data_IF_103158657426
#
_entry.id   IF_103158657426
#
_cell.length_a   1.000
_cell.length_b   1.000
_cell.length_c   1.000
_cell.angle_alpha   90.00
_cell.angle_beta   90.00
_cell.angle_gamma   90.00
#
_symmetry.space_group_name_H-M   'P 1'
#
loop_
_entity.id
_entity.type
_entity.pdbx_description
1 polymer ?
#
# COMPACT_ATOMS: atom_id res chain seq x y z
N UNK A 1 -20.69 17.39 25.92
CA UNK A 1 -20.09 15.73 25.71
C UNK A 1 -19.67 16.62 24.42
N UNK A 2 -18.13 15.84 23.93
CA UNK A 2 -18.26 16.42 22.47
C UNK A 2 -18.00 15.29 21.80
N UNK A 3 -18.84 14.80 20.63
CA UNK A 3 -18.98 13.19 20.14
C UNK A 3 -17.75 12.96 19.66
N UNK A 4 -16.87 11.77 20.06
CA UNK A 4 -16.06 11.29 19.16
C UNK A 4 -16.18 11.16 17.96
N UNK A 5 -15.05 11.49 16.73
CA UNK A 5 -15.23 11.38 15.76
C UNK A 5 -14.39 10.27 15.04
N UNK A 6 -14.68 9.55 14.68
CA UNK A 6 -13.51 8.57 13.94
C UNK A 6 -12.78 9.00 12.62
N UNK A 7 -11.65 8.47 12.15
CA UNK A 7 -11.06 8.90 11.27
C UNK A 7 -10.09 7.97 10.24
N UNK A 8 -10.21 6.98 9.27
CA UNK A 8 -9.85 6.02 8.53
C UNK A 8 -8.90 6.88 7.64
N UNK A 9 -7.95 6.50 7.76
CA UNK A 9 -6.90 7.20 6.65
C UNK A 9 -6.30 6.14 5.99
N UNK A 10 -6.93 6.15 4.13
CA UNK A 10 -6.67 4.80 3.33
C UNK A 10 -5.38 5.29 2.47
N UNK A 11 -4.12 4.65 2.55
CA UNK A 11 -3.59 4.23 1.64
C UNK A 11 -3.60 3.96 0.47
N UNK A 12 -3.61 3.97 -1.15
CA UNK A 12 -3.55 3.85 -2.20
C UNK A 12 -2.49 2.86 -2.90
N UNK A 13 -2.52 2.30 -3.47
CA UNK A 13 -1.98 1.48 -5.00
C UNK A 13 -0.43 0.58 -3.54
N UNK A 14 -0.73 0.41 -2.64
CA UNK A 14 0.19 -0.38 -2.01
C UNK A 14 0.17 -1.93 -2.46
N UNK A 15 1.51 -2.22 -2.89
CA UNK A 15 2.05 -3.60 -3.42
C UNK A 15 2.02 -3.11 -5.56
N UNK A 16 2.05 -1.99 -5.60
CA UNK A 16 2.18 -1.42 -6.63
C UNK A 16 3.55 -1.57 -7.34
N UNK A 17 4.77 -0.67 -6.29
CA UNK A 17 5.88 -0.65 -6.51
C UNK A 17 6.51 -0.96 -5.17
N UNK A 18 7.96 -1.62 -5.12
CA UNK A 18 8.86 -1.25 -3.74
C UNK A 18 8.54 0.07 -3.49
N UNK A 19 8.82 1.27 -3.78
CA UNK A 19 9.24 2.37 -3.96
C UNK A 19 7.52 3.31 -3.13
N UNK A 20 6.54 2.69 -3.72
CA UNK A 20 5.56 2.88 -3.01
C UNK A 20 5.14 1.96 -2.18
N UNK A 21 5.49 0.28 -1.88
CA UNK A 21 5.85 -0.03 -0.95
C UNK A 21 6.53 0.28 0.60
N UNK A 22 7.25 1.07 0.46
CA UNK A 22 8.28 1.68 1.17
C UNK A 22 7.48 2.58 1.95
N UNK A 23 6.89 3.88 1.07
CA UNK A 23 6.18 4.98 1.55
C UNK A 23 4.76 4.60 2.14
N UNK A 24 3.99 3.70 1.99
CA UNK A 24 2.87 3.15 2.68
C UNK A 24 3.12 2.45 3.96
N UNK A 25 4.34 1.73 4.23
CA UNK A 25 5.03 1.23 5.48
C UNK A 25 5.50 2.59 6.20
N UNK A 26 6.28 3.35 5.86
CA UNK A 26 6.78 4.21 7.01
C UNK A 26 5.45 5.24 6.94
N UNK A 27 4.56 5.60 6.32
CA UNK A 27 3.02 6.37 6.82
C UNK A 27 2.55 5.36 7.93
N UNK A 28 2.36 4.24 7.92
CA UNK A 28 2.04 3.35 8.61
C UNK A 28 2.47 3.33 10.25
N UNK A 29 3.63 2.90 10.06
CA UNK A 29 4.89 2.57 11.15
C UNK A 29 4.82 4.28 11.93
N UNK A 30 5.09 5.67 11.47
CA UNK A 30 5.40 6.18 11.42
C UNK A 30 4.54 7.57 11.66
N UNK A 31 3.27 7.46 10.71
CA UNK A 31 2.32 7.99 10.29
C UNK A 31 1.09 7.93 10.92
N UNK A 32 0.23 8.60 10.03
CA UNK A 32 -1.24 7.97 10.62
C UNK A 32 -2.12 7.41 9.38
N UNK A 33 -1.57 6.61 8.71
CA UNK A 33 -2.39 5.54 7.98
C UNK A 33 -2.75 4.31 8.96
N UNK A 34 -3.82 4.11 8.41
CA UNK A 34 -4.49 3.09 9.01
C UNK A 34 -5.02 1.94 8.81
N UNK A 35 -5.42 2.13 6.99
CA UNK A 35 -5.80 1.02 5.72
C UNK A 35 -4.94 1.43 4.62
N UNK A 36 -4.79 0.57 3.95
CA UNK A 36 -4.30 0.27 2.38
C UNK A 36 -4.87 -0.73 1.35
N UNK A 37 -5.16 0.48 0.45
CA UNK A 37 -5.97 -0.77 -1.19
C UNK A 37 -4.24 -1.74 -1.94
N UNK A 38 -4.47 -2.96 -1.28
CA UNK A 38 -3.68 -3.77 -2.03
C UNK A 38 -3.99 -3.99 -3.15
N UNK A 39 -2.95 -4.20 -4.34
CA UNK A 39 -2.84 -3.83 -5.54
C UNK A 39 -2.75 -5.46 -6.10
N UNK A 40 -3.31 -6.47 -6.19
CA UNK A 40 -2.73 -7.94 -6.01
C UNK A 40 -2.03 -8.34 -7.16
N UNK A 41 -2.13 -7.48 -8.50
CA UNK A 41 -1.76 -7.71 -9.57
C UNK A 41 -0.46 -7.37 -9.78
N UNK A 42 0.21 -6.17 -9.18
CA UNK A 42 1.29 -5.97 -9.66
C UNK A 42 2.76 -6.06 -8.91
N UNK A 43 3.90 -6.58 -9.42
CA UNK A 43 5.21 -6.99 -8.96
C UNK A 43 5.68 -6.71 -7.21
N UNK A 44 4.78 -6.08 -6.56
CA UNK A 44 5.63 -5.62 -5.05
C UNK A 44 4.38 -6.26 -4.74
N UNK A 45 3.32 -6.75 -4.73
CA UNK A 45 2.19 -7.04 -4.02
C UNK A 45 2.45 -8.40 -3.13
N UNK A 46 3.29 -9.09 -3.68
CA UNK A 46 3.60 -9.81 -2.15
C UNK A 46 4.80 -9.48 -1.30
N UNK A 47 5.63 -8.72 -1.37
CA UNK A 47 5.71 -7.63 -0.48
C UNK A 47 5.17 -7.20 0.46
N UNK A 48 4.56 -6.66 -0.13
CA UNK A 48 2.93 -5.86 0.57
C UNK A 48 2.51 -6.77 1.13
N UNK A 49 1.97 -7.92 0.98
CA UNK A 49 1.06 -9.21 1.45
C UNK A 49 1.63 -9.56 2.41
N UNK A 50 2.94 -9.77 2.53
CA UNK A 50 3.54 -10.23 3.95
C UNK A 50 3.66 -9.37 5.30
N UNK A 51 3.95 -8.01 4.58
CA UNK A 51 4.14 -6.79 5.58
C UNK A 51 2.78 -6.61 6.22
N UNK A 52 1.61 -6.82 5.88
CA UNK A 52 0.48 -6.71 5.87
C UNK A 52 -0.05 -7.97 6.90
N UNK A 53 0.47 -8.98 6.66
CA UNK A 53 -0.03 -10.31 7.58
C UNK A 53 1.14 -10.19 9.07
N UNK A 54 2.12 -9.48 9.02
CA UNK A 54 2.84 -9.61 10.56
C UNK A 54 2.57 -8.15 10.75
N UNK A 55 1.19 -7.00 10.75
CA UNK A 55 0.49 -5.93 10.78
C UNK A 55 -0.38 -5.87 10.97
N UNK A 56 -1.17 -6.27 12.04
CA UNK A 56 -2.77 -6.46 11.67
C UNK A 56 -3.26 -5.56 12.48
N UNK A 57 -2.71 -4.47 12.56
CA UNK A 57 -3.30 -3.22 12.85
C UNK A 57 -3.40 -2.07 11.09
N UNK A 58 -2.08 -2.91 10.66
CA UNK A 58 -2.99 -2.07 9.10
C UNK A 58 -4.36 -2.86 8.47
N UNK A 59 -5.51 -2.01 8.04
CA UNK A 59 -6.66 -2.75 7.69
C UNK A 59 -6.45 -2.40 6.28
N UNK A 60 -6.17 -3.92 5.51
CA UNK A 60 -5.77 -4.18 4.03
C UNK A 60 -7.05 -5.14 3.63
N UNK A 61 -7.54 -3.92 1.99
CA UNK A 61 -8.55 -4.53 0.79
C UNK A 61 -7.60 -4.90 0.26
N UNK A 62 -8.45 -5.51 -0.52
CA UNK A 62 -7.45 -6.51 -1.87
C UNK A 62 -8.61 -5.87 -3.29
N UNK A 63 -7.61 -5.01 -4.02
CA UNK A 63 -7.80 -4.11 -4.68
C UNK A 63 -7.53 -5.10 -6.66
N UNK A 64 -8.29 -5.59 -7.20
CA UNK A 64 -8.26 -6.14 -8.83
C UNK A 64 -7.95 -4.85 -9.51
N UNK A 65 -7.03 -4.29 -10.01
CA UNK A 65 -6.99 -3.37 -11.25
C UNK A 65 -7.14 -3.73 -12.16
N UNK A 66 -8.26 -3.04 -13.20
CA UNK A 66 -8.54 -3.38 -14.64
C UNK A 66 -6.90 -3.53 -15.44
N UNK A 67 -6.73 -2.55 -15.30
CA UNK A 67 -5.59 -2.29 -16.35
C UNK A 67 -4.25 -2.85 -15.45
N UNK A 68 -3.15 -2.96 -16.20
CA UNK A 68 -1.67 -3.77 -16.04
C UNK A 68 -0.63 -2.55 -16.79
N UNK A 69 -0.98 -1.31 -16.12
CA UNK A 69 0.18 -0.33 -16.62
C UNK A 69 1.07 -0.69 -16.06
N UNK A 70 2.39 -1.12 -16.52
CA UNK A 70 3.68 -1.18 -16.05
C UNK A 70 4.58 0.00 -16.59
N UNK A 71 4.77 0.89 -15.79
CA UNK A 71 5.99 1.68 -15.81
C UNK A 71 7.18 0.64 -16.20
N UNK A 72 7.51 -0.12 -16.87
CA UNK A 72 9.04 0.01 -17.64
C UNK A 72 9.94 0.47 -17.53
N UNK A 73 10.49 1.06 -16.28
CA UNK A 73 11.51 1.59 -16.24
C UNK A 73 13.10 0.93 -16.78
N UNK A 74 13.12 0.41 -17.96
CA UNK A 74 14.76 0.40 -18.72
C UNK A 74 15.09 1.48 -18.47
N UNK A 75 16.36 0.93 -17.34
CA UNK A 75 17.54 1.29 -16.76
C UNK A 75 18.38 1.58 -18.19
N UNK A 76 18.23 1.91 -19.25
CA UNK A 76 19.37 2.07 -19.83
C UNK A 76 20.17 2.88 -19.40
N UNK A 77 21.41 2.01 -18.95
CA UNK A 77 22.90 2.59 -19.06
C UNK A 77 23.40 2.57 -19.93
N UNK A 78 23.29 4.16 -20.35
CA UNK A 78 24.68 4.58 -21.61
C UNK A 78 24.81 6.01 -21.36
#
# INVERSE_FOLDING_TARGET
MIAQRYLIVNADDFGQSPGINRGVIEAHENGIVTSASLMVRWPAAAEAAQYARGHPDLSVTVVRSRFHGGCSRSRSRG
#
